data_IF_373463446693
#
_entry.id   IF_373463446693
#
_cell.length_a   1.000
_cell.length_b   1.000
_cell.length_c   1.000
_cell.angle_alpha   90.00
_cell.angle_beta   90.00
_cell.angle_gamma   90.00
#
_symmetry.space_group_name_H-M   'P 1'
#
loop_
_entity.id
_entity.type
_entity.pdbx_description
1 polymer ?
#
# COMPACT_ATOMS: atom_id res chain seq x y z
N UNK A 1 -64.46 13.39 -15.82
CA UNK A 1 -63.70 12.00 -14.83
C UNK A 1 -62.86 11.25 -15.96
N UNK A 2 -63.42 10.51 -16.70
CA UNK A 2 -62.34 9.13 -17.56
C UNK A 2 -61.49 10.03 -18.25
N UNK A 3 -61.85 11.13 -19.15
CA UNK A 3 -60.96 12.03 -20.42
C UNK A 3 -60.02 12.72 -19.46
N UNK A 4 -60.18 12.94 -18.38
CA UNK A 4 -59.43 14.15 -17.25
C UNK A 4 -58.04 12.84 -17.01
N UNK A 5 -58.09 11.76 -16.69
CA UNK A 5 -57.42 10.52 -16.18
C UNK A 5 -56.55 10.18 -17.74
N UNK A 6 -57.19 10.34 -18.92
CA UNK A 6 -56.46 9.72 -19.91
C UNK A 6 -55.28 10.66 -19.91
N UNK A 7 -55.81 12.28 -20.53
CA UNK A 7 -55.16 13.49 -20.27
C UNK A 7 -53.53 13.27 -19.45
N UNK A 8 -53.78 13.27 -18.27
CA UNK A 8 -52.66 13.07 -16.99
C UNK A 8 -51.74 11.92 -17.53
N UNK A 9 -52.17 10.57 -17.91
CA UNK A 9 -51.56 9.42 -18.45
C UNK A 9 -51.04 9.73 -18.99
N UNK A 10 -51.24 10.48 -20.49
CA UNK A 10 -50.70 10.87 -20.93
C UNK A 10 -49.30 11.92 -21.21
N UNK A 11 -49.77 12.68 -20.60
CA UNK A 11 -48.59 14.02 -20.08
C UNK A 11 -47.72 13.49 -19.42
N UNK A 12 -47.65 12.23 -18.00
CA UNK A 12 -46.99 11.92 -17.28
C UNK A 12 -45.95 10.66 -18.53
N UNK A 13 -46.85 10.15 -19.20
CA UNK A 13 -45.56 9.65 -20.00
C UNK A 13 -44.75 10.44 -20.92
N UNK A 14 -45.20 11.53 -21.36
CA UNK A 14 -44.70 12.43 -22.02
C UNK A 14 -43.34 13.22 -21.09
N UNK A 15 -43.31 13.23 -20.07
CA UNK A 15 -42.78 13.84 -19.06
C UNK A 15 -41.52 12.98 -18.66
N UNK A 16 -42.02 11.64 -18.64
CA UNK A 16 -41.04 10.36 -18.49
C UNK A 16 -40.01 10.50 -20.00
N UNK A 17 -40.44 10.31 -21.00
CA UNK A 17 -39.79 10.35 -22.05
C UNK A 17 -38.65 11.12 -22.19
N UNK A 18 -39.23 12.66 -21.71
CA UNK A 18 -38.51 14.03 -21.61
C UNK A 18 -37.21 13.49 -20.50
N UNK A 19 -37.58 12.99 -19.29
CA UNK A 19 -36.44 12.69 -18.40
C UNK A 19 -35.36 11.76 -18.58
N UNK A 20 -35.90 10.77 -19.62
CA UNK A 20 -34.95 9.55 -19.82
C UNK A 20 -34.29 9.74 -20.73
N UNK A 21 -34.84 10.81 -21.72
CA UNK A 21 -33.99 11.38 -22.77
C UNK A 21 -32.73 12.21 -22.76
N UNK A 22 -33.14 13.20 -21.80
CA UNK A 22 -32.26 14.27 -20.78
C UNK A 22 -31.22 13.00 -20.06
N UNK A 23 -31.44 12.64 -19.12
CA UNK A 23 -30.80 11.68 -18.34
C UNK A 23 -29.78 10.75 -19.04
N UNK A 24 -30.08 10.10 -20.11
CA UNK A 24 -29.21 9.28 -21.05
C UNK A 24 -28.07 10.10 -21.92
N UNK A 25 -28.27 11.15 -21.93
CA UNK A 25 -27.06 12.21 -22.46
C UNK A 25 -25.68 12.15 -21.29
N UNK A 26 -26.51 12.60 -19.63
CA UNK A 26 -25.57 12.57 -18.55
C UNK A 26 -25.11 11.54 -18.17
N UNK A 27 -26.00 10.58 -18.19
CA UNK A 27 -25.20 9.12 -18.09
C UNK A 27 -24.03 8.43 -19.26
N UNK A 28 -24.39 8.81 -20.55
CA UNK A 28 -23.21 8.93 -21.86
C UNK A 28 -22.22 9.65 -21.12
N UNK A 29 -21.81 10.55 -21.15
CA UNK A 29 -21.21 11.88 -20.47
C UNK A 29 -20.43 10.86 -19.40
N UNK A 30 -20.63 10.41 -18.49
CA UNK A 30 -20.47 10.19 -17.02
C UNK A 30 -19.93 8.73 -17.39
N UNK A 31 -20.01 8.03 -18.08
CA UNK A 31 -19.55 6.59 -18.83
C UNK A 31 -18.44 7.10 -19.62
N UNK A 32 -18.12 7.76 -20.52
CA UNK A 32 -17.10 8.74 -21.26
C UNK A 32 -16.22 9.14 -20.45
N UNK A 33 -16.43 10.12 -19.54
CA UNK A 33 -15.54 9.93 -18.53
C UNK A 33 -15.01 9.50 -17.32
N UNK A 34 -15.43 8.08 -17.01
CA UNK A 34 -15.71 7.30 -16.31
C UNK A 34 -14.41 6.24 -17.44
N UNK A 35 -14.59 5.97 -18.19
CA UNK A 35 -13.34 5.50 -19.88
C UNK A 35 -12.00 6.14 -19.65
N UNK A 36 -12.41 7.23 -19.54
CA UNK A 36 -11.10 8.33 -19.70
C UNK A 36 -10.44 8.34 -18.32
N UNK A 37 -11.12 8.14 -17.31
CA UNK A 37 -9.96 8.46 -16.06
C UNK A 37 -9.44 7.19 -15.83
N UNK A 38 -10.21 5.68 -15.96
CA UNK A 38 -9.38 4.76 -15.93
C UNK A 38 -7.96 4.73 -17.48
N UNK A 39 -8.02 5.11 -18.27
CA UNK A 39 -7.32 5.06 -19.43
C UNK A 39 -5.93 5.84 -18.58
N UNK A 40 -6.44 7.12 -18.32
CA UNK A 40 -5.41 7.68 -17.50
C UNK A 40 -4.61 7.12 -16.43
N UNK A 41 -5.27 6.13 -15.59
CA UNK A 41 -5.13 5.58 -14.36
C UNK A 41 -4.05 4.43 -14.59
N UNK A 42 -4.42 3.62 -15.61
CA UNK A 42 -3.93 2.81 -16.07
C UNK A 42 -2.21 3.32 -17.01
N UNK A 43 -2.39 4.28 -17.14
CA UNK A 43 -0.90 4.83 -17.94
C UNK A 43 -0.26 5.49 -16.73
N UNK A 44 -1.17 6.05 -15.23
CA UNK A 44 0.30 5.95 -14.14
C UNK A 44 0.46 4.80 -13.69
N UNK A 45 0.08 3.57 -13.81
CA UNK A 45 0.41 2.59 -12.97
C UNK A 45 1.49 2.15 -13.82
N UNK A 46 1.57 2.02 -15.50
CA UNK A 46 2.59 1.46 -16.00
C UNK A 46 3.70 2.11 -15.65
N UNK A 47 3.84 3.97 -15.55
CA UNK A 47 4.68 4.85 -15.20
C UNK A 47 5.27 4.15 -14.29
N UNK A 48 5.00 4.26 -12.90
CA UNK A 48 4.76 4.06 -11.99
C UNK A 48 5.67 2.91 -11.55
N UNK A 49 4.89 1.34 -12.33
CA UNK A 49 5.68 0.37 -12.50
C UNK A 49 6.91 0.16 -13.35
N UNK A 50 7.45 0.45 -14.60
CA UNK A 50 8.26 1.65 -15.22
C UNK A 50 9.61 1.88 -13.58
N UNK A 51 9.18 2.45 -13.08
CA UNK A 51 10.15 3.22 -12.29
C UNK A 51 10.75 1.95 -11.35
N UNK A 52 9.51 1.39 -10.89
CA UNK A 52 10.18 0.56 -9.99
C UNK A 52 11.26 -0.34 -10.13
N UNK A 53 10.82 -0.81 -11.60
CA UNK A 53 11.80 -2.26 -12.10
C UNK A 53 13.16 -1.22 -12.31
N UNK A 54 13.52 0.36 -12.47
CA UNK A 54 14.74 0.04 -12.71
C UNK A 54 15.44 -0.12 -11.57
N UNK A 55 15.42 0.44 -10.27
CA UNK A 55 15.62 0.71 -9.01
C UNK A 55 15.92 -0.66 -8.57
N UNK A 56 15.29 -1.91 -8.85
CA UNK A 56 15.96 -3.09 -8.71
C UNK A 56 17.01 -4.01 -9.14
N UNK A 57 17.23 -3.26 -10.78
CA UNK A 57 18.29 -3.54 -11.47
C UNK A 57 19.49 -3.40 -10.96
N UNK A 58 19.96 -1.83 -10.65
CA UNK A 58 21.09 -1.34 -9.64
C UNK A 58 21.40 -2.24 -8.65
N UNK A 59 20.36 -2.32 -7.99
CA UNK A 59 21.09 -3.29 -6.67
C UNK A 59 21.53 -4.49 -6.98
N UNK A 60 21.18 -5.26 -8.23
CA UNK A 60 21.43 -6.59 -8.49
C UNK A 60 22.99 -6.96 -9.25
N UNK A 61 23.42 -5.65 -9.61
CA UNK A 61 24.74 -6.14 -9.92
C UNK A 61 26.29 -5.81 -9.40
N UNK A 62 26.00 -4.98 -7.77
CA UNK A 62 26.97 -5.24 -6.62
C UNK A 62 27.33 -6.30 -5.78
N UNK A 63 26.18 -7.06 -5.93
CA UNK A 63 26.16 -8.22 -4.69
C UNK A 63 26.77 -9.46 -5.81
N UNK A 64 27.57 -9.56 -6.13
CA UNK A 64 28.65 -10.88 -6.23
C UNK A 64 30.21 -10.74 -6.42
N UNK A 65 30.51 -10.97 -5.26
CA UNK A 65 31.78 -10.65 -5.17
C UNK A 65 32.04 -10.77 -3.42
N UNK A 66 31.57 -12.11 -3.35
CA UNK A 66 31.97 -12.98 -2.07
C UNK A 66 32.90 -13.84 -2.08
N UNK A 67 34.47 -13.39 -1.92
CA UNK A 67 34.96 -14.26 -1.45
C UNK A 67 35.04 -14.63 -0.03
N UNK A 68 34.33 -15.72 0.34
CA UNK A 68 34.85 -16.09 2.10
C UNK A 68 35.11 -17.75 1.67
N UNK A 69 36.26 -18.07 2.71
CA UNK A 69 36.34 -19.21 3.15
C UNK A 69 36.47 -18.19 5.16
N UNK A 70 35.83 -18.50 5.90
CA UNK A 70 35.45 -19.35 7.30
C UNK A 70 36.74 -19.18 8.31
N UNK A 71 36.12 -18.41 9.46
CA UNK A 71 36.83 -19.14 10.26
C UNK A 71 36.06 -18.87 12.11
N UNK A 72 35.68 -20.72 12.03
CA UNK A 72 34.84 -20.80 13.45
C UNK A 72 35.59 -19.97 14.64
N UNK A 73 35.14 -19.22 15.34
CA UNK A 73 35.28 -19.34 16.91
C UNK A 73 33.70 -18.80 17.50
N UNK A 74 33.81 -19.97 18.17
CA UNK A 74 32.38 -20.90 19.16
C UNK A 74 32.98 -19.83 20.53
N UNK A 75 32.65 -18.82 20.81
CA UNK A 75 32.13 -18.50 22.30
C UNK A 75 30.85 -18.36 22.56
N UNK A 76 30.58 -18.44 23.76
CA UNK A 76 28.85 -19.00 24.62
C UNK A 76 29.23 -17.87 25.70
N UNK A 77 28.64 -16.84 25.72
CA UNK A 77 28.21 -15.48 26.39
C UNK A 77 27.32 -15.09 27.04
N UNK A 78 26.21 -15.12 28.18
CA UNK A 78 25.29 -14.51 27.99
C UNK A 78 25.45 -13.26 29.06
N UNK A 79 24.61 -12.05 29.47
CA UNK A 79 24.73 -11.02 28.09
C UNK A 79 24.85 -9.71 29.36
N UNK A 80 25.71 -8.79 29.18
CA UNK A 80 25.96 -7.19 29.39
C UNK A 80 25.16 -6.43 28.62
N UNK A 81 23.74 -6.22 29.45
CA UNK A 81 22.87 -5.15 28.91
C UNK A 81 23.27 -3.61 29.05
N UNK A 82 23.94 -3.47 28.03
CA UNK A 82 24.56 -2.18 27.57
C UNK A 82 22.97 -1.75 26.86
N UNK A 83 22.59 -0.59 27.32
CA UNK A 83 21.38 0.07 26.43
C UNK A 83 21.99 0.75 25.39
N UNK A 84 22.09 -0.20 24.04
CA UNK A 84 22.65 0.71 23.06
C UNK A 84 21.36 2.01 22.27
N UNK A 85 22.36 2.85 22.21
CA UNK A 85 21.52 3.97 22.01
C UNK A 85 20.44 4.16 20.42
N UNK A 86 20.72 3.00 19.53
CA UNK A 86 20.09 2.21 18.49
C UNK A 86 18.70 1.58 19.14
N UNK A 87 19.09 0.76 20.22
CA UNK A 87 17.07 0.28 20.52
C UNK A 87 16.16 1.20 20.65
N UNK A 88 16.50 2.31 21.32
CA UNK A 88 15.33 3.00 21.64
C UNK A 88 14.65 4.12 20.52
N UNK A 89 15.70 4.35 19.22
CA UNK A 89 15.16 4.59 18.04
C UNK A 89 14.45 3.62 17.66
N UNK A 90 14.98 2.49 17.17
CA UNK A 90 14.37 0.91 17.00
C UNK A 90 12.81 0.96 17.68
N UNK A 91 12.52 0.55 19.29
CA UNK A 91 11.55 1.00 19.64
C UNK A 91 10.11 2.03 19.15
N UNK A 92 11.17 3.21 19.29
CA UNK A 92 10.23 4.42 18.31
C UNK A 92 9.75 4.07 17.18
N UNK A 93 10.41 3.57 16.24
CA UNK A 93 9.94 3.29 15.11
C UNK A 93 8.76 2.00 14.80
N UNK A 94 9.06 1.10 15.56
CA UNK A 94 8.11 -0.12 15.57
C UNK A 94 6.94 0.54 16.42
N UNK A 95 6.98 1.21 17.35
CA UNK A 95 5.94 1.97 18.20
C UNK A 95 4.81 2.31 17.14
N UNK A 96 5.38 3.77 16.37
CA UNK A 96 4.89 4.57 14.97
C UNK A 96 4.58 3.79 14.30
N UNK A 97 4.96 2.61 13.55
CA UNK A 97 4.47 1.62 12.42
C UNK A 97 3.35 0.78 13.20
N UNK A 98 3.23 0.56 14.65
CA UNK A 98 2.08 -0.28 15.03
C UNK A 98 0.67 0.22 15.33
N UNK A 99 1.13 1.70 15.86
CA UNK A 99 0.39 2.60 15.82
C UNK A 99 -0.43 3.37 14.54
N UNK A 100 -0.02 2.62 13.01
CA UNK A 100 -0.23 2.96 11.99
C UNK A 100 -0.90 1.86 11.88
N UNK A 101 -1.57 0.73 12.30
CA UNK A 101 -1.90 -0.71 12.07
C UNK A 101 -1.48 -1.17 11.07
N UNK A 102 0.02 -1.11 11.40
CA UNK A 102 1.09 -2.14 10.49
C UNK A 102 1.37 -3.59 11.12
N UNK A 103 1.29 -4.73 10.56
CA UNK A 103 1.20 -6.19 11.19
C UNK A 103 3.05 -6.46 11.70
N UNK A 104 3.01 -6.59 12.70
CA UNK A 104 4.26 -7.07 13.44
C UNK A 104 5.58 -7.67 12.27
N UNK A 105 4.72 -8.83 11.57
CA UNK A 105 5.41 -9.29 10.70
C UNK A 105 6.25 -8.44 9.85
N UNK A 106 5.59 -7.39 8.88
CA UNK A 106 5.57 -6.49 8.23
C UNK A 106 6.94 -5.88 8.80
N UNK A 107 6.28 -5.33 9.58
CA UNK A 107 7.61 -4.13 10.86
C UNK A 107 9.12 -5.06 10.60
N UNK A 108 8.97 -5.90 11.05
CA UNK A 108 10.10 -7.00 11.13
C UNK A 108 10.94 -7.15 9.98
N UNK A 109 10.33 -7.32 8.55
CA UNK A 109 10.68 -7.87 7.66
C UNK A 109 11.24 -6.12 6.76
N UNK A 110 10.66 -5.23 7.25
CA UNK A 110 11.14 -4.24 7.07
C UNK A 110 12.47 -3.67 7.72
N UNK A 111 12.56 -3.98 9.15
CA UNK A 111 13.90 -3.64 9.81
C UNK A 111 14.90 -4.21 9.46
N UNK A 112 14.68 -6.04 9.11
CA UNK A 112 15.69 -6.63 8.26
C UNK A 112 16.19 -6.13 7.19
N UNK A 113 15.13 -5.78 6.09
CA UNK A 113 15.55 -5.07 4.73
C UNK A 113 16.79 -3.36 5.40
N UNK A 114 16.17 -3.18 6.19
CA UNK A 114 17.05 -1.53 6.51
C UNK A 114 18.38 -2.07 7.05
N UNK A 115 18.94 -3.50 6.93
CA UNK A 115 19.99 -3.88 7.40
C UNK A 115 19.93 -4.05 9.09
N UNK A 116 18.94 -3.88 9.99
CA UNK A 116 18.89 -4.68 11.31
C UNK A 116 19.11 -5.80 11.59
N UNK A 117 20.24 -6.28 12.43
CA UNK A 117 20.11 -7.57 13.04
C UNK A 117 19.03 -8.45 13.46
N UNK A 118 18.49 -9.56 13.25
CA UNK A 118 17.59 -10.08 13.59
C UNK A 118 17.25 -10.10 14.99
N UNK A 119 18.38 -10.71 16.10
CA UNK A 119 18.35 -10.51 17.07
C UNK A 119 18.04 -9.11 17.60
N UNK A 120 18.75 -8.11 17.52
CA UNK A 120 17.95 -6.79 17.80
C UNK A 120 17.05 -6.34 18.03
N UNK A 121 16.11 -6.48 16.54
CA UNK A 121 14.55 -6.75 16.26
C UNK A 121 14.02 -7.11 17.19
N UNK A 122 13.91 -8.69 17.60
CA UNK A 122 13.27 -9.24 18.55
C UNK A 122 13.35 -9.05 19.80
N UNK A 123 14.18 -8.40 19.97
CA UNK A 123 14.39 -7.92 21.65
C UNK A 123 13.90 -6.38 21.64
N UNK A 124 14.00 -5.37 20.77
CA UNK A 124 12.69 -4.30 20.39
C UNK A 124 11.31 -4.47 20.68
N UNK A 125 10.74 -5.75 19.83
CA UNK A 125 9.86 -6.24 20.27
C UNK A 125 8.89 -6.94 21.43
N UNK A 126 10.29 -7.20 21.93
CA UNK A 126 9.36 -8.42 23.26
C UNK A 126 9.56 -7.33 24.48
N UNK A 127 10.83 -6.29 24.13
CA UNK A 127 11.03 -5.02 25.76
C UNK A 127 9.47 -4.07 25.09
N UNK A 128 8.62 -3.94 23.99
CA UNK A 128 7.62 -3.11 23.64
C UNK A 128 6.18 -3.72 23.95
N UNK A 129 6.47 -5.42 24.50
CA UNK A 129 5.31 -5.86 24.81
C UNK A 129 5.01 -6.51 26.75
N UNK A 130 6.40 -5.88 27.16
CA UNK A 130 6.35 -5.70 28.59
C UNK A 130 6.07 -4.58 29.46
#
# INVERSE_FOLDING_TARGET
MIGETIIILVLLLVIIGLVYQFMFDIFLVTLIGIIVFYVIFLVIEIILWRKRNKTNVETKEEVKTVESPKEELKVEEKPVIQEDPDINRLKDFIKKNLDQGFKENIVRVALEKQGWAKDKVNIAFQELNK
#
